data_IF_549141719266
#
_entry.id   IF_549141719266
#
_cell.length_a   1.000
_cell.length_b   1.000
_cell.length_c   1.000
_cell.angle_alpha   90.00
_cell.angle_beta   90.00
_cell.angle_gamma   90.00
#
_symmetry.space_group_name_H-M   'P 1'
#
loop_
_entity.id
_entity.type
_entity.pdbx_description
1 polymer ?
#
# COMPACT_ATOMS: atom_id res chain seq x y z
N UNK A 1 -5.47 9.80 -38.08
CA UNK A 1 -6.28 9.01 -37.80
C UNK A 1 -6.41 8.48 -37.27
N UNK A 2 -5.77 8.97 -37.44
CA UNK A 2 -6.34 8.55 -37.18
C UNK A 2 -6.34 8.40 -36.46
N UNK A 3 -6.34 8.62 -37.15
CA UNK A 3 -7.09 8.07 -36.83
C UNK A 3 -6.91 7.97 -36.47
N UNK A 4 -7.16 8.54 -36.81
CA UNK A 4 -8.09 8.10 -36.11
C UNK A 4 -8.25 7.42 -35.89
N UNK A 5 -8.32 8.06 -36.05
CA UNK A 5 -8.84 7.11 -36.44
C UNK A 5 -8.66 6.16 -35.87
N UNK A 6 -8.49 6.59 -36.56
CA UNK A 6 -8.91 6.01 -36.26
C UNK A 6 -8.66 5.98 -35.48
N UNK A 7 -9.03 6.36 -36.43
CA UNK A 7 -9.36 5.85 -35.79
C UNK A 7 -9.66 5.70 -34.69
N UNK A 8 -9.73 5.81 -34.83
CA UNK A 8 -10.27 5.23 -34.62
C UNK A 8 -10.78 5.01 -34.35
N UNK A 9 -10.68 5.26 -34.49
CA UNK A 9 -11.11 3.87 -33.92
C UNK A 9 -10.97 3.60 -33.85
N UNK A 10 -10.99 3.95 -34.73
CA UNK A 10 -10.57 3.25 -34.76
C UNK A 10 -10.64 2.96 -33.51
N UNK A 11 -10.95 3.69 -34.50
CA UNK A 11 -10.85 3.31 -33.57
C UNK A 11 -11.44 3.07 -32.64
N UNK A 12 -11.39 3.34 -32.71
CA UNK A 12 -12.09 2.28 -32.16
C UNK A 12 -12.02 1.48 -31.72
N UNK A 13 -12.32 1.40 -32.17
CA UNK A 13 -12.19 0.48 -31.63
C UNK A 13 -12.03 0.30 -31.63
N UNK A 14 -11.63 0.12 -32.05
CA UNK A 14 -11.91 -0.39 -31.17
C UNK A 14 -11.43 -0.57 -30.06
N UNK A 15 -11.96 -0.12 -30.49
CA UNK A 15 -11.91 -0.40 -29.56
C UNK A 15 -11.68 -0.90 -29.04
N UNK A 16 -12.04 -0.87 -28.98
CA UNK A 16 -12.47 -1.72 -28.21
C UNK A 16 -11.67 -2.75 -28.10
N UNK A 17 -12.09 -2.00 -27.96
CA UNK A 17 -11.59 -2.75 -27.35
C UNK A 17 -10.64 -3.10 -26.59
N UNK A 18 -10.55 -2.42 -27.14
CA UNK A 18 -9.82 -2.41 -27.10
C UNK A 18 -9.76 -2.22 -26.33
N UNK A 19 -9.44 -1.54 -26.34
CA UNK A 19 -9.35 -1.44 -25.29
C UNK A 19 -8.96 -2.25 -25.10
N UNK A 20 -9.22 -1.73 -25.19
CA UNK A 20 -8.69 -2.46 -24.14
C UNK A 20 -7.99 -2.28 -23.58
N UNK A 21 -8.15 -2.48 -23.95
CA UNK A 21 -7.31 -3.13 -22.85
C UNK A 21 -5.95 -2.61 -23.31
N UNK A 22 -6.40 -1.96 -23.31
CA UNK A 22 -4.42 -1.82 -23.40
C UNK A 22 -4.01 -0.72 -22.23
N UNK A 23 -4.40 -0.99 -21.29
CA UNK A 23 -4.28 0.06 -19.95
C UNK A 23 -3.24 -1.32 -19.45
N UNK A 24 -2.13 -0.74 -19.41
CA UNK A 24 -0.71 -1.00 -18.99
C UNK A 24 -1.11 -1.40 -17.55
N UNK A 25 -1.14 -3.00 -17.55
CA UNK A 25 -1.17 -3.41 -16.04
C UNK A 25 -0.50 -4.37 -15.66
N UNK A 26 -0.07 -4.81 -14.14
CA UNK A 26 0.99 -5.42 -13.89
C UNK A 26 0.75 -5.64 -12.33
N UNK A 27 1.43 -6.81 -12.02
CA UNK A 27 1.24 -7.24 -10.49
C UNK A 27 1.71 -6.70 -9.65
N UNK A 28 1.34 -6.56 -8.22
CA UNK A 28 2.49 -6.30 -7.34
C UNK A 28 2.03 -6.84 -6.50
N UNK A 29 3.58 -7.04 -5.46
CA UNK A 29 3.45 -8.17 -4.40
C UNK A 29 1.61 -7.30 -3.28
N UNK A 30 0.99 -8.20 -2.52
CA UNK A 30 -0.29 -7.93 -1.87
C UNK A 30 -0.29 -8.25 -0.77
N UNK A 31 -0.61 -7.74 0.21
CA UNK A 31 -0.64 -8.28 2.26
C UNK A 31 -1.92 -7.17 2.68
N UNK A 32 -2.66 -8.29 3.32
CA UNK A 32 -3.29 -7.76 3.93
C UNK A 32 -2.94 -7.58 5.91
N UNK A 33 -3.40 -6.82 6.44
CA UNK A 33 -3.20 -5.65 7.62
C UNK A 33 -4.52 -6.67 8.77
N UNK A 34 -4.28 -7.28 10.13
CA UNK A 34 -2.78 -7.30 10.26
C UNK A 34 -2.15 -8.54 10.04
N UNK A 35 -1.32 -8.34 9.63
CA UNK A 35 -0.74 -9.58 8.64
C UNK A 35 -0.11 -10.78 9.04
N UNK A 36 -1.01 -11.67 9.62
CA UNK A 36 -0.14 -12.49 10.51
C UNK A 36 0.76 -12.29 11.39
N UNK A 37 -0.10 -11.50 12.69
CA UNK A 37 0.29 -10.95 13.73
C UNK A 37 0.78 -11.60 14.29
N UNK A 38 2.30 -11.65 14.94
CA UNK A 38 2.88 -12.97 15.74
C UNK A 38 3.61 -13.81 15.32
N UNK A 39 3.70 -13.99 13.88
CA UNK A 39 4.52 -15.29 13.29
C UNK A 39 5.68 -14.54 12.70
N UNK A 40 6.04 -13.48 12.74
CA UNK A 40 7.03 -12.84 12.26
C UNK A 40 6.81 -13.49 10.39
N UNK A 41 6.20 -14.19 10.25
CA UNK A 41 6.15 -13.94 8.24
C UNK A 41 5.44 -12.72 7.90
N UNK A 42 5.41 -12.09 8.16
CA UNK A 42 4.99 -10.70 7.20
C UNK A 42 5.70 -10.96 6.04
N UNK A 43 6.60 -10.75 6.17
CA UNK A 43 7.06 -10.70 4.51
C UNK A 43 8.24 -11.69 4.19
N UNK A 44 7.86 -12.77 4.81
CA UNK A 44 8.31 -14.08 4.73
C UNK A 44 7.50 -15.30 4.06
N UNK A 45 6.06 -14.98 3.85
CA UNK A 45 5.43 -15.87 2.95
C UNK A 45 5.70 -16.52 1.59
N UNK A 46 5.74 -17.63 1.76
CA UNK A 46 5.56 -18.56 -0.14
C UNK A 46 4.55 -18.17 -0.67
N UNK A 47 3.22 -17.84 0.17
CA UNK A 47 2.03 -17.95 -0.47
C UNK A 47 1.51 -16.05 -0.66
N UNK A 48 2.54 -15.62 -1.13
CA UNK A 48 2.61 -13.60 -1.38
C UNK A 48 1.38 -13.98 -2.31
N UNK A 49 0.37 -13.09 -2.32
CA UNK A 49 -0.89 -12.37 -2.98
C UNK A 49 -0.19 -11.41 -3.58
N UNK A 50 -0.76 -11.81 -5.10
CA UNK A 50 -0.42 -10.71 -6.06
C UNK A 50 -1.78 -9.85 -6.63
N UNK A 51 -1.57 -8.41 -6.83
CA UNK A 51 -2.51 -7.47 -6.94
C UNK A 51 -2.32 -6.93 -8.37
N UNK A 52 -3.61 -6.84 -9.01
CA UNK A 52 -3.46 -6.61 -10.37
C UNK A 52 -3.42 -4.74 -10.62
N UNK A 53 -2.71 -4.10 -10.59
CA UNK A 53 -2.63 -2.78 -10.48
C UNK A 53 -2.58 -1.73 -11.95
N UNK A 54 -2.85 -0.74 -12.41
CA UNK A 54 -2.89 0.02 -13.52
C UNK A 54 -1.56 0.64 -12.90
N UNK A 55 -0.64 0.80 -14.61
CA UNK A 55 0.62 1.73 -14.46
C UNK A 55 0.33 3.24 -14.52
N UNK A 56 0.71 3.62 -13.34
CA UNK A 56 0.88 4.99 -12.90
C UNK A 56 2.01 5.27 -12.46
N UNK A 57 2.36 6.40 -12.65
CA UNK A 57 3.44 7.11 -11.75
C UNK A 57 3.20 6.52 -10.37
N UNK A 58 2.63 6.78 -9.55
CA UNK A 58 2.56 6.04 -8.12
C UNK A 58 2.69 4.73 -8.18
N UNK A 59 2.03 3.70 -9.00
CA UNK A 59 1.95 2.54 -8.68
C UNK A 59 3.36 1.83 -9.39
N UNK A 60 4.06 2.62 -10.40
CA UNK A 60 5.44 2.36 -10.50
C UNK A 60 6.40 2.31 -9.69
N UNK A 61 6.32 3.22 -8.65
CA UNK A 61 7.37 3.91 -7.87
C UNK A 61 6.82 1.97 -6.30
N UNK A 62 5.62 2.31 -6.25
CA UNK A 62 5.39 1.14 -5.57
C UNK A 62 5.80 -0.46 -5.43
N UNK A 63 6.25 -0.95 -4.15
CA UNK A 63 7.31 -2.23 -4.27
C UNK A 63 5.85 -3.22 -3.85
N UNK A 64 5.13 -2.83 -3.14
CA UNK A 64 3.76 -4.00 -2.63
C UNK A 64 2.54 -3.20 -1.73
N UNK A 65 1.65 -3.62 -2.26
CA UNK A 65 0.06 -3.19 -1.44
C UNK A 65 -0.03 -3.97 -0.11
N UNK A 66 -0.86 -2.81 0.25
CA UNK A 66 -1.25 -3.23 1.65
C UNK A 66 -2.92 -2.98 1.74
N UNK A 67 -3.50 -4.30 2.38
CA UNK A 67 -4.99 -3.45 2.85
C UNK A 67 -5.14 -3.21 4.27
N UNK A 68 -5.68 -2.22 4.58
CA UNK A 68 -6.04 -1.46 5.40
C UNK A 68 -7.36 -2.44 6.20
N UNK A 69 -6.91 -2.69 7.61
CA UNK A 69 -7.52 -3.16 8.25
C UNK A 69 -8.03 -2.39 9.72
N UNK A 70 -9.11 -2.36 10.32
CA UNK A 70 -9.70 -1.37 11.12
C UNK A 70 -9.89 0.08 10.75
N UNK A 71 -9.94 0.51 11.77
CA UNK A 71 -10.64 2.28 11.68
C UNK A 71 -9.21 3.52 12.27
N UNK A 72 -8.10 3.01 12.56
CA UNK A 72 -6.87 3.69 13.17
C UNK A 72 -6.31 4.86 12.45
N UNK A 73 -6.95 4.84 11.08
CA UNK A 73 -5.98 6.03 10.37
C UNK A 73 -7.31 6.52 9.90
N UNK A 74 -8.57 6.68 10.09
CA UNK A 74 -9.27 7.62 9.61
C UNK A 74 -9.34 9.12 9.79
N UNK A 75 -9.54 9.68 9.33
CA UNK A 75 -10.44 9.92 8.54
C UNK A 75 -9.74 9.63 6.78
N UNK A 76 -7.73 9.34 6.86
CA UNK A 76 -7.46 9.35 5.80
C UNK A 76 -7.43 7.90 5.00
N UNK A 77 -7.32 6.56 5.60
CA UNK A 77 -7.56 5.72 5.59
C UNK A 77 -8.76 4.91 6.02
N UNK A 78 -9.51 4.02 5.41
CA UNK A 78 -10.40 3.34 5.94
C UNK A 78 -10.30 2.05 5.83
N UNK A 79 -11.09 1.03 6.75
CA UNK A 79 -11.02 0.32 6.12
C UNK A 79 -11.30 -0.97 5.39
N UNK A 80 -10.62 -1.71 4.39
CA UNK A 80 -10.42 -1.96 2.93
C UNK A 80 -9.72 -1.33 2.05
N UNK A 81 -9.19 -0.18 2.53
CA UNK A 81 -8.64 0.43 1.95
C UNK A 81 -7.06 -0.01 0.86
N UNK A 82 -6.65 -0.08 -0.14
CA UNK A 82 -5.48 -0.69 -0.82
C UNK A 82 -4.50 0.62 -1.00
N UNK A 83 -3.57 0.62 -0.12
CA UNK A 83 -2.51 1.58 -0.18
C UNK A 83 -1.27 0.77 -0.69
N UNK A 84 -0.59 1.82 -1.73
CA UNK A 84 0.44 1.79 -2.28
C UNK A 84 1.96 2.14 -1.36
N UNK A 85 2.58 1.12 -1.24
CA UNK A 85 3.72 1.31 -0.30
C UNK A 85 5.13 1.02 -1.42
N UNK A 86 6.42 2.34 -0.73
CA UNK A 86 7.43 1.95 -1.46
C UNK A 86 8.48 1.57 -0.16
N UNK A 87 8.96 0.48 -0.73
CA UNK A 87 10.09 -0.06 0.59
C UNK A 87 11.17 0.95 0.92
N UNK A 88 11.40 1.04 2.01
CA UNK A 88 12.37 1.77 2.79
C UNK A 88 12.48 1.59 4.47
N UNK A 89 13.70 1.69 4.75
CA UNK A 89 14.00 1.11 6.10
C UNK A 89 13.91 1.87 7.00
N UNK A 90 12.96 3.12 6.76
CA UNK A 90 13.00 5.13 7.05
C UNK A 90 12.18 5.59 6.82
N UNK A 91 11.67 6.41 7.31
CA UNK A 91 10.41 7.52 7.10
C UNK A 91 10.83 8.40 7.62
N UNK A 92 10.88 9.86 7.45
CA UNK A 92 10.22 11.05 8.11
C UNK A 92 9.06 11.37 8.92
N UNK A 93 9.61 12.06 10.28
CA UNK A 93 8.68 12.31 11.29
C UNK A 93 7.63 13.15 10.27
N UNK A 94 6.02 12.52 10.86
CA UNK A 94 5.41 13.08 9.93
C UNK A 94 4.36 12.42 9.01
N UNK A 95 5.26 11.30 8.44
CA UNK A 95 5.11 10.67 7.05
C UNK A 95 4.26 9.26 7.67
N UNK A 96 3.72 8.78 6.53
CA UNK A 96 2.70 7.66 7.33
C UNK A 96 3.18 6.02 6.18
N UNK A 97 3.79 5.70 7.49
CA UNK A 97 4.62 3.80 6.91
C UNK A 97 3.32 2.64 7.57
N UNK A 98 4.53 1.68 6.97
CA UNK A 98 4.47 1.04 7.24
C UNK A 98 5.66 0.13 8.35
N UNK A 99 4.76 -0.39 9.43
CA UNK A 99 5.68 -0.57 10.34
C UNK A 99 5.36 -2.09 11.28
N UNK A 100 6.39 -2.75 11.88
CA UNK A 100 5.69 -4.01 12.39
C UNK A 100 6.73 -3.97 13.69
N UNK A 101 6.10 -4.24 14.83
CA UNK A 101 5.98 -4.17 15.66
C UNK A 101 5.87 -5.71 16.49
N UNK A 102 7.05 -6.27 16.86
CA UNK A 102 7.35 -7.80 17.36
C UNK A 102 6.42 -8.71 16.69
N UNK A 103 6.37 -8.66 15.06
CA UNK A 103 6.28 -9.29 14.23
C UNK A 103 4.62 -9.19 13.60
N UNK A 104 4.19 -8.07 14.03
CA UNK A 104 2.81 -7.62 14.01
C UNK A 104 2.57 -6.11 12.98
N UNK A 105 2.40 -5.81 11.64
CA UNK A 105 1.93 -4.67 11.12
C UNK A 105 0.88 -4.23 11.21
N UNK A 106 1.20 -3.00 11.11
CA UNK A 106 0.79 -1.83 11.59
C UNK A 106 0.78 -0.52 10.33
N UNK A 107 -0.15 0.24 9.93
CA UNK A 107 -0.29 1.58 9.02
C UNK A 107 -0.19 2.44 10.10
N UNK A 108 1.09 3.31 10.13
CA UNK A 108 0.77 4.60 11.14
C UNK A 108 1.99 5.81 10.92
N UNK A 109 1.73 7.08 11.20
CA UNK A 109 2.14 8.02 11.19
C UNK A 109 3.35 8.05 12.35
N UNK A 110 4.74 8.17 11.84
CA UNK A 110 5.31 8.41 12.78
C UNK A 110 6.08 9.88 13.38
N UNK A 111 6.05 9.07 14.77
CA UNK A 111 5.78 10.72 15.45
C UNK A 111 7.10 10.53 16.01
N UNK A 112 7.61 11.42 17.04
CA UNK A 112 8.41 11.86 17.62
C UNK A 112 9.09 10.76 18.67
N UNK A 113 8.21 10.14 19.25
CA UNK A 113 8.31 8.92 20.25
C UNK A 113 7.61 7.88 19.94
N UNK A 114 6.95 7.79 18.67
CA UNK A 114 6.13 6.55 18.78
C UNK A 114 5.52 6.36 17.68
N UNK A 115 4.76 5.91 17.40
CA UNK A 115 3.54 5.22 16.54
C UNK A 115 2.52 6.24 16.82
N UNK A 116 1.83 6.68 15.48
CA UNK A 116 0.28 8.02 15.86
C UNK A 116 -0.30 6.99 15.32
N UNK A 117 -1.59 7.06 15.43
CA UNK A 117 -2.61 6.87 14.59
C UNK A 117 -3.38 8.15 14.36
N UNK A 118 -3.76 8.11 12.89
CA UNK A 118 -4.87 9.26 12.73
C UNK A 118 -6.11 9.81 13.90
N UNK A 119 -6.85 8.82 13.95
CA UNK A 119 -7.87 8.25 14.39
C UNK A 119 -7.54 8.87 15.96
N UNK A 120 -8.33 9.66 16.37
CA UNK A 120 -7.59 10.04 18.00
C UNK A 120 -8.66 8.95 18.98
N UNK A 121 -9.26 7.77 19.06
CA UNK A 121 -9.67 7.46 19.73
C UNK A 121 -8.80 6.66 20.43
N UNK A 122 -7.47 6.17 19.66
CA UNK A 122 -6.34 5.14 19.68
C UNK A 122 -5.49 6.00 20.04
N UNK A 123 -4.45 5.86 21.36
CA UNK A 123 -3.04 6.13 21.85
C UNK A 123 -2.07 5.80 21.38
N UNK A 124 -1.08 6.84 21.12
CA UNK A 124 0.06 6.25 20.13
C UNK A 124 0.45 5.15 20.86
N UNK A 125 1.28 4.58 20.17
CA UNK A 125 2.40 3.39 20.25
C UNK A 125 3.63 3.52 20.93
N UNK A 126 4.36 3.56 22.07
CA UNK A 126 5.81 3.66 22.40
C UNK A 126 6.45 2.28 22.39
N UNK A 127 7.19 2.17 21.64
CA UNK A 127 7.82 0.95 21.65
C UNK A 127 8.73 0.89 22.67
N UNK A 128 8.69 0.06 23.56
CA UNK A 128 9.62 -0.18 24.60
C UNK A 128 11.06 -0.63 24.06
N UNK A 129 12.06 -0.49 25.12
CA UNK A 129 13.62 -0.82 24.55
C UNK A 129 13.82 -1.79 23.82
N UNK A 130 12.73 -2.95 24.59
CA UNK A 130 13.26 -4.32 24.01
C UNK A 130 12.39 -4.92 22.84
N UNK A 131 11.53 -3.97 22.49
CA UNK A 131 10.54 -4.41 21.19
C UNK A 131 11.23 -4.27 20.01
N UNK A 132 11.19 -5.31 19.33
CA UNK A 132 11.23 -5.57 18.08
C UNK A 132 10.58 -4.60 16.83
N UNK A 133 10.83 -3.47 16.78
CA UNK A 133 10.03 -2.32 15.75
C UNK A 133 10.84 -2.03 14.75
N UNK A 134 10.41 -1.82 13.68
CA UNK A 134 11.20 -2.15 12.02
C UNK A 134 9.61 -1.20 11.36
N UNK A 135 10.77 -0.24 10.75
CA UNK A 135 9.88 0.61 9.68
C UNK A 135 10.06 -0.66 7.97
N UNK A 136 9.16 -0.94 7.50
CA UNK A 136 9.46 -1.40 6.02
C UNK A 136 9.12 -0.45 5.24
N UNK A 137 8.35 0.38 4.95
CA UNK A 137 7.61 1.17 4.09
C UNK A 137 7.03 2.11 3.90
N UNK A 138 7.04 3.01 3.12
CA UNK A 138 6.50 4.81 3.38
C UNK A 138 5.05 4.44 2.36
N UNK A 139 4.36 4.84 2.70
CA UNK A 139 2.76 4.91 2.36
C UNK A 139 2.93 5.88 1.02
N UNK A 140 2.35 6.03 -0.34
CA UNK A 140 2.72 6.64 -1.48
C UNK A 140 2.03 6.95 -1.89
N UNK A 141 0.80 6.59 -2.18
CA UNK A 141 -0.49 6.14 -2.25
C UNK A 141 -1.39 6.02 -2.16
N UNK A 142 -2.90 5.51 -2.65
CA UNK A 142 -4.01 4.20 -2.86
C UNK A 142 -4.90 4.22 -3.79
N UNK A 143 -5.18 3.40 -3.95
CA UNK A 143 -5.63 3.00 -4.87
C UNK A 143 -7.09 3.02 -4.91
#
# INVERSE_FOLDING_TARGET
MVDTVLDKEYNRILSYEDEQDNSNEYFIAYYDLPASAGTGAFLHTDTTQKLKVPETPTTLRADFAIRVSGDSMEPKYYDGDILLVEDTPDIEMGQIGIFVLNGTGYVKKKGENGLISLNPKYDPIEPETFDDCRCIGKVIGKL
#
